data_IF_644021872795
#
_entry.id   IF_644021872795
#
_cell.length_a   1.000
_cell.length_b   1.000
_cell.length_c   1.000
_cell.angle_alpha   90.00
_cell.angle_beta   90.00
_cell.angle_gamma   90.00
#
_symmetry.space_group_name_H-M   'P 1'
#
loop_
_entity.id
_entity.type
_entity.pdbx_description
1 polymer ?
#
# COMPACT_ATOMS: atom_id res chain seq x y z
N UNK A 1 -10.56 14.68 28.41
CA UNK A 1 -11.84 15.06 27.19
C UNK A 1 -11.43 15.54 26.42
N UNK A 2 -10.71 14.97 26.20
CA UNK A 2 -10.37 16.10 24.70
C UNK A 2 -9.61 15.61 23.58
N UNK A 3 -9.23 14.42 23.42
CA UNK A 3 -9.14 13.17 22.55
C UNK A 3 -10.38 13.49 21.52
N UNK A 4 -11.49 12.89 22.29
CA UNK A 4 -12.76 12.82 21.33
C UNK A 4 -13.71 13.73 20.38
N UNK A 5 -12.82 15.24 21.16
CA UNK A 5 -13.22 16.18 20.11
C UNK A 5 -12.63 16.37 19.10
N UNK A 6 -11.09 16.19 19.08
CA UNK A 6 -10.33 16.19 18.27
C UNK A 6 -10.49 14.65 16.88
N UNK A 7 -10.89 13.48 17.90
CA UNK A 7 -11.64 12.75 16.62
C UNK A 7 -12.77 13.05 15.85
N UNK A 8 -13.49 13.78 16.40
CA UNK A 8 -14.70 13.93 15.91
C UNK A 8 -14.70 15.56 15.03
N UNK A 9 -13.78 16.35 14.93
CA UNK A 9 -12.95 17.18 14.19
C UNK A 9 -12.66 16.79 12.75
N UNK A 10 -11.62 15.85 13.41
CA UNK A 10 -10.87 14.72 11.94
C UNK A 10 -11.96 14.16 11.40
N UNK A 11 -13.49 13.49 12.12
CA UNK A 11 -13.99 12.80 11.42
C UNK A 11 -14.90 13.54 10.06
N UNK A 12 -14.74 14.87 10.32
CA UNK A 12 -15.75 15.99 9.35
C UNK A 12 -14.51 16.23 7.79
N UNK A 13 -13.49 16.37 8.26
CA UNK A 13 -12.19 16.50 7.19
C UNK A 13 -11.46 15.93 7.05
N UNK A 14 -11.08 14.33 7.54
CA UNK A 14 -10.02 13.36 7.43
C UNK A 14 -9.06 13.44 6.45
N UNK A 15 -9.58 13.30 5.22
CA UNK A 15 -8.72 13.50 4.01
C UNK A 15 -8.03 14.46 4.01
N UNK A 16 -8.41 16.01 4.43
CA UNK A 16 -7.16 17.09 4.40
C UNK A 16 -5.97 17.00 5.93
N UNK A 17 -6.55 16.34 6.39
CA UNK A 17 -5.72 16.42 7.83
C UNK A 17 -4.74 15.62 7.65
N UNK A 18 -4.89 14.38 7.06
CA UNK A 18 -4.39 13.24 6.59
C UNK A 18 -3.58 13.69 5.59
N UNK A 19 -3.73 14.37 4.39
CA UNK A 19 -3.17 14.72 3.20
C UNK A 19 -1.90 15.68 3.68
N UNK A 20 -2.45 16.29 4.84
CA UNK A 20 -1.23 17.64 4.93
C UNK A 20 -0.22 16.60 5.94
N UNK A 21 -0.52 16.14 7.13
CA UNK A 21 0.08 15.14 7.97
C UNK A 21 0.81 14.55 7.24
N UNK A 22 0.61 13.23 5.85
CA UNK A 22 1.47 12.80 4.94
C UNK A 22 2.31 13.44 3.93
N UNK A 23 1.85 14.74 3.83
CA UNK A 23 2.36 14.97 2.59
C UNK A 23 3.93 16.31 3.46
N UNK A 24 3.78 16.47 5.38
CA UNK A 24 4.50 17.18 5.94
C UNK A 24 5.89 16.00 6.04
N UNK A 25 5.25 15.27 6.31
CA UNK A 25 6.12 14.08 6.72
C UNK A 25 7.11 13.42 5.47
N UNK A 26 6.21 13.42 4.05
CA UNK A 26 7.50 12.92 3.16
C UNK A 26 8.03 14.48 2.66
N UNK A 27 7.74 15.76 2.69
CA UNK A 27 8.26 17.16 2.88
C UNK A 27 10.12 16.87 3.50
N UNK A 28 9.31 16.41 4.48
CA UNK A 28 9.86 16.52 5.75
C UNK A 28 11.51 15.08 5.36
N UNK A 29 11.23 13.93 5.08
CA UNK A 29 12.34 13.21 4.24
C UNK A 29 13.17 13.59 3.39
N UNK A 30 12.14 14.10 1.85
CA UNK A 30 13.20 15.24 1.33
C UNK A 30 13.68 15.98 1.73
N UNK A 31 13.81 16.90 2.61
CA UNK A 31 14.90 17.44 3.61
C UNK A 31 15.92 16.86 4.18
N UNK A 32 15.46 15.79 4.74
CA UNK A 32 16.59 14.92 5.87
C UNK A 32 17.53 14.33 4.78
N UNK A 33 16.68 13.66 3.96
CA UNK A 33 17.08 11.86 3.02
C UNK A 33 17.85 12.73 1.73
N UNK A 34 17.42 13.80 1.11
CA UNK A 34 17.36 14.15 0.05
C UNK A 34 16.66 13.69 -1.14
N UNK A 35 15.92 14.46 -2.04
CA UNK A 35 15.25 14.46 -3.04
C UNK A 35 14.86 13.30 -3.86
N UNK A 36 16.39 12.80 -4.57
CA UNK A 36 16.88 11.60 -4.85
C UNK A 36 16.40 9.95 -4.50
N UNK A 37 16.16 10.34 -3.18
CA UNK A 37 16.32 9.12 -1.98
C UNK A 37 15.06 9.10 -2.10
N UNK A 38 13.78 9.76 -1.89
CA UNK A 38 12.53 10.04 -1.51
C UNK A 38 11.87 9.53 -2.84
N UNK A 39 12.67 9.83 -3.89
CA UNK A 39 11.76 9.44 -5.39
C UNK A 39 12.21 8.09 -5.33
N UNK A 40 13.32 7.33 -5.21
CA UNK A 40 13.84 6.08 -4.92
C UNK A 40 12.54 4.85 -4.01
N UNK A 41 12.71 5.42 -3.32
CA UNK A 41 11.86 5.03 -1.73
C UNK A 41 10.25 5.43 -2.63
N UNK A 42 9.49 6.54 -2.94
CA UNK A 42 8.21 6.20 -3.92
C UNK A 42 8.55 5.18 -4.88
N UNK A 43 9.22 4.84 -5.67
CA UNK A 43 8.75 3.80 -6.77
C UNK A 43 9.00 2.47 -6.02
N UNK A 44 9.90 2.14 -5.28
CA UNK A 44 9.82 1.03 -4.20
C UNK A 44 8.73 0.71 -3.60
N UNK A 45 7.88 1.95 -3.46
CA UNK A 45 6.73 1.46 -2.19
C UNK A 45 5.35 1.15 -3.29
N UNK A 46 5.46 1.96 -5.27
CA UNK A 46 4.81 1.77 -5.32
C UNK A 46 4.70 0.27 -6.59
N UNK A 47 5.75 0.00 -6.85
CA UNK A 47 6.64 -1.29 -7.27
C UNK A 47 6.50 -2.42 -6.07
N UNK A 48 6.43 -2.25 -4.90
CA UNK A 48 6.31 -3.11 -3.86
C UNK A 48 4.93 -3.41 -3.73
N UNK A 49 3.79 -2.50 -3.66
CA UNK A 49 2.61 -2.69 -4.15
C UNK A 49 2.01 -3.06 -5.20
N UNK A 50 2.79 -2.78 -6.23
CA UNK A 50 2.10 -3.84 -7.82
C UNK A 50 2.46 -5.19 -7.48
N UNK A 51 4.03 -5.48 -6.95
CA UNK A 51 4.36 -6.41 -6.61
C UNK A 51 3.43 -7.47 -5.78
N UNK A 52 3.23 -6.70 -4.56
CA UNK A 52 2.50 -7.70 -3.52
C UNK A 52 1.08 -7.65 -4.09
N UNK A 53 0.42 -6.88 -4.39
CA UNK A 53 -1.00 -7.07 -5.41
C UNK A 53 -1.32 -7.92 -6.01
N UNK A 54 -0.06 -7.97 -6.80
CA UNK A 54 -0.26 -9.61 -7.70
C UNK A 54 -0.13 -10.71 -6.96
N UNK A 55 0.72 -10.92 -6.11
CA UNK A 55 1.30 -12.02 -5.17
C UNK A 55 -0.41 -12.45 -4.36
N UNK A 56 -0.96 -11.16 -3.53
CA UNK A 56 -1.62 -11.21 -2.64
C UNK A 56 -3.57 -11.49 -3.22
N UNK A 57 -3.57 -11.08 -5.13
CA UNK A 57 -4.44 -11.63 -5.44
C UNK A 57 -4.10 -13.39 -6.00
N UNK A 58 -3.71 -13.89 -5.14
CA UNK A 58 -3.21 -15.78 -5.20
C UNK A 58 -4.33 -16.20 -6.27
N UNK A 59 -5.71 -15.61 -6.00
CA UNK A 59 -6.83 -16.39 -6.75
C UNK A 59 -6.54 -16.50 -8.31
N UNK A 60 -5.61 -15.84 -9.04
CA UNK A 60 -4.93 -15.50 -10.23
C UNK A 60 -4.34 -16.61 -10.78
N UNK A 61 -3.08 -16.77 -9.87
CA UNK A 61 -1.52 -17.41 -9.85
C UNK A 61 -2.10 -18.73 -9.71
N UNK A 62 -2.80 -19.02 -8.80
CA UNK A 62 -3.62 -20.32 -8.34
C UNK A 62 -4.22 -21.05 -9.72
N UNK A 63 -5.57 -20.30 -9.98
CA UNK A 63 -5.97 -20.21 -11.08
C UNK A 63 -5.18 -21.10 -12.35
N UNK A 64 -4.29 -20.13 -12.85
CA UNK A 64 -3.29 -19.55 -14.46
C UNK A 64 -2.94 -20.98 -13.87
N UNK A 65 -2.07 -21.65 -12.87
CA UNK A 65 -1.31 -22.94 -12.06
C UNK A 65 -2.59 -24.08 -12.57
N UNK A 66 -3.51 -24.09 -11.82
CA UNK A 66 -4.36 -24.82 -12.17
C UNK A 66 -4.53 -25.30 -13.88
N UNK A 67 -4.61 -24.09 -14.71
CA UNK A 67 -4.59 -24.12 -16.01
C UNK A 67 -3.68 -24.70 -17.25
N UNK A 68 -2.38 -24.80 -16.06
CA UNK A 68 -1.27 -25.23 -16.62
C UNK A 68 -0.82 -26.51 -16.58
N UNK A 69 -1.42 -26.20 -14.98
CA UNK A 69 -1.15 -28.28 -14.71
C UNK A 69 -2.24 -29.19 -14.79
N UNK A 70 -1.87 -30.10 -16.11
CA UNK A 70 -3.16 -31.17 -16.23
C UNK A 70 -3.71 -32.04 -14.76
N UNK A 71 -4.99 -31.77 -14.58
CA UNK A 71 -5.54 -32.28 -13.54
C UNK A 71 -5.40 -34.09 -13.14
N UNK A 72 -4.35 -33.87 -12.25
CA UNK A 72 -3.64 -35.25 -11.67
C UNK A 72 -5.09 -35.66 -10.76
N UNK A 73 -5.80 -36.29 -11.76
CA UNK A 73 -6.57 -37.52 -11.35
C UNK A 73 -6.92 -38.54 -10.30
N UNK A 74 -6.59 -38.47 -8.83
CA UNK A 74 -6.28 -38.81 -7.88
C UNK A 74 -7.99 -39.86 -7.49
N UNK A 75 -8.13 -41.25 -8.41
CA UNK A 75 -9.02 -42.34 -8.16
C UNK A 75 -8.35 -42.74 -6.96
N UNK A 76 -8.55 -42.96 -5.55
CA UNK A 76 -8.75 -44.07 -4.90
C UNK A 76 -9.81 -43.19 -4.00
#
# INVERSE_FOLDING_TARGET
>A
MDIDKFFEVFKENKGKIIGVILGFIVALSILLIGFFKTIFIGICIIGGYYIGKKIDEGENIANLVDSILPPWKRRS
#
